data_IF_084018334199
#
_entry.id   IF_084018334199
#
_cell.length_a   1.000
_cell.length_b   1.000
_cell.length_c   1.000
_cell.angle_alpha   90.00
_cell.angle_beta   90.00
_cell.angle_gamma   90.00
#
_symmetry.space_group_name_H-M   'P 1'
#
loop_
_entity.id
_entity.type
_entity.pdbx_description
1 polymer ?
#
# COMPACT_ATOMS: atom_id res chain seq x y z
N UNK A 1 -18.71 -2.64 -6.88
CA UNK A 1 -17.24 -3.39 -7.50
C UNK A 1 -16.29 -3.05 -6.49
N UNK A 2 -15.51 -3.46 -5.22
CA UNK A 2 -14.26 -3.44 -4.37
C UNK A 2 -13.51 -3.08 -4.76
N UNK A 3 -12.84 -2.21 -5.52
CA UNK A 3 -11.17 -2.14 -5.65
C UNK A 3 -10.36 -2.33 -4.57
N UNK A 4 -9.74 -3.42 -3.70
CA UNK A 4 -9.35 -3.78 -2.68
C UNK A 4 -9.42 -3.35 -0.89
N UNK A 5 -10.99 -4.24 -1.27
CA UNK A 5 -11.14 -4.23 0.61
C UNK A 5 -11.11 -3.34 1.81
N UNK A 6 -11.34 -1.62 1.09
CA UNK A 6 -11.93 -0.71 1.54
C UNK A 6 -13.19 -0.50 1.75
N UNK A 7 -13.84 -0.01 2.44
CA UNK A 7 -15.18 0.82 2.37
C UNK A 7 -15.40 1.75 1.42
N UNK A 8 -15.90 2.12 -0.21
CA UNK A 8 -16.02 3.07 -1.02
C UNK A 8 -16.11 3.90 -0.28
N UNK A 9 -16.58 4.71 0.91
CA UNK A 9 -16.38 5.92 1.52
C UNK A 9 -15.26 6.18 2.00
N UNK A 10 -13.85 5.21 2.83
CA UNK A 10 -12.49 5.92 2.85
C UNK A 10 -12.33 6.09 1.40
N UNK A 11 -12.27 5.63 0.57
CA UNK A 11 -11.71 6.11 -0.73
C UNK A 11 -12.02 7.51 -1.30
N UNK A 12 -13.28 8.24 -0.53
CA UNK A 12 -13.88 9.65 -0.92
C UNK A 12 -13.27 10.69 0.48
N UNK A 13 -13.20 9.89 1.46
CA UNK A 13 -13.34 10.79 2.40
C UNK A 13 -11.92 11.23 3.06
N UNK A 14 -10.96 10.22 2.82
CA UNK A 14 -10.08 10.64 3.06
C UNK A 14 -8.82 11.82 2.16
N UNK A 15 -9.43 11.51 0.91
CA UNK A 15 -8.67 12.80 0.23
C UNK A 15 -9.50 14.05 0.38
N UNK A 16 -11.13 14.08 0.79
CA UNK A 16 -11.38 15.07 0.89
C UNK A 16 -11.38 15.61 2.14
N UNK A 17 -10.95 14.77 3.82
CA UNK A 17 -10.04 15.27 4.95
C UNK A 17 -8.69 15.69 4.46
N UNK A 18 -8.07 15.48 3.38
CA UNK A 18 -6.51 16.30 2.99
C UNK A 18 -6.76 17.52 2.21
N UNK A 19 -7.56 17.57 1.25
CA UNK A 19 -8.06 18.69 0.73
C UNK A 19 -8.91 19.96 2.03
N UNK A 20 -9.30 19.42 2.85
CA UNK A 20 -9.70 20.54 3.59
C UNK A 20 -8.56 21.46 4.32
N UNK A 21 -7.70 19.66 5.08
CA UNK A 21 -6.64 20.40 6.12
C UNK A 21 -5.77 21.57 4.88
N UNK A 22 -5.52 21.01 3.97
CA UNK A 22 -4.48 21.21 2.66
C UNK A 22 -4.95 22.67 2.71
N UNK A 23 -6.35 23.11 2.62
CA UNK A 23 -7.27 24.57 2.00
C UNK A 23 -6.69 25.32 2.86
N UNK A 24 -7.20 24.38 3.83
CA UNK A 24 -7.11 25.67 6.16
C UNK A 24 -5.50 26.12 5.68
N UNK A 25 -4.48 25.07 5.73
CA UNK A 25 -3.44 25.37 5.74
C UNK A 25 -2.84 26.26 4.98
N UNK A 26 -3.00 26.12 3.46
CA UNK A 26 -3.22 27.73 2.92
C UNK A 26 -3.51 28.98 3.20
N UNK A 27 -4.62 29.20 3.57
CA UNK A 27 -4.99 30.50 4.20
C UNK A 27 -4.13 30.93 5.59
N UNK A 28 -3.68 29.95 6.40
CA UNK A 28 -2.66 30.43 7.45
C UNK A 28 -1.62 30.42 7.08
N UNK A 29 -0.77 29.75 6.23
CA UNK A 29 1.05 29.51 5.81
C UNK A 29 0.92 31.15 4.72
N UNK A 30 -0.22 30.93 3.54
CA UNK A 30 -0.06 32.23 2.66
C UNK A 30 0.17 33.53 3.38
N UNK A 31 -0.26 33.49 4.28
CA UNK A 31 0.17 34.86 5.12
C UNK A 31 1.01 35.14 5.36
N UNK A 32 2.20 34.02 6.01
CA UNK A 32 3.31 34.22 6.25
C UNK A 32 4.38 34.15 5.62
N UNK A 33 4.25 33.12 4.51
CA UNK A 33 4.88 32.53 3.21
C UNK A 33 4.70 33.25 2.42
N UNK A 34 4.14 33.97 1.58
CA UNK A 34 3.32 34.51 0.14
C UNK A 34 3.74 33.62 -0.98
N UNK A 35 4.75 33.57 -0.98
CA UNK A 35 5.24 32.77 -2.10
C UNK A 35 5.71 31.19 -2.63
N UNK A 36 6.10 30.85 -0.91
CA UNK A 36 6.73 29.61 -1.09
C UNK A 36 4.94 28.12 -0.74
N UNK A 37 3.82 28.90 -0.57
CA UNK A 37 2.80 28.24 -0.33
C UNK A 37 2.69 26.73 -1.14
N UNK A 38 3.54 26.91 -2.26
CA UNK A 38 3.21 25.87 -3.11
C UNK A 38 3.64 24.24 -2.74
N UNK A 39 5.28 24.59 -1.75
CA UNK A 39 5.83 23.64 -1.64
C UNK A 39 4.87 22.85 -0.43
N UNK A 40 3.50 23.54 0.37
CA UNK A 40 3.17 22.68 0.99
C UNK A 40 2.11 21.95 0.53
N UNK A 41 1.84 21.82 -0.47
CA UNK A 41 0.95 21.24 -1.67
C UNK A 41 1.59 19.64 -2.02
N UNK A 42 3.28 19.53 -1.41
CA UNK A 42 3.74 18.42 -1.60
C UNK A 42 3.50 17.64 -0.62
N UNK A 43 2.98 17.73 0.56
CA UNK A 43 2.66 16.87 1.37
C UNK A 43 1.39 16.19 1.68
N UNK A 44 0.10 16.77 0.90
CA UNK A 44 -1.08 15.94 1.25
C UNK A 44 -0.99 15.59 -0.10
N UNK A 45 -0.32 15.78 -0.89
CA UNK A 45 -0.23 15.15 -2.44
C UNK A 45 0.30 14.00 -1.99
N UNK A 46 1.32 13.45 -1.80
CA UNK A 46 2.77 12.33 -1.47
C UNK A 46 1.50 11.62 -0.39
N UNK A 47 0.95 11.84 0.32
CA UNK A 47 -0.05 11.38 1.48
C UNK A 47 -0.76 10.40 0.75
N UNK A 48 -1.48 11.16 -0.14
CA UNK A 48 -2.46 10.40 -0.91
C UNK A 48 -1.74 9.11 -1.87
N UNK A 49 -0.52 9.68 -2.86
CA UNK A 49 0.04 9.02 -3.10
C UNK A 49 0.91 7.38 -2.15
N UNK A 50 0.76 7.70 -1.03
CA UNK A 50 1.48 6.84 -0.26
C UNK A 50 0.15 6.05 0.21
N UNK A 51 -0.72 6.03 0.32
CA UNK A 51 -2.31 5.16 1.02
C UNK A 51 -2.71 5.17 -0.49
N UNK A 52 -3.02 5.69 -1.14
CA UNK A 52 -3.83 5.55 -2.36
C UNK A 52 -3.00 4.55 -3.79
N UNK A 53 -1.87 4.52 -3.53
CA UNK A 53 -1.11 4.09 -4.52
C UNK A 53 -1.15 5.14 -6.08
N UNK A 54 -0.21 4.57 -7.11
CA UNK A 54 0.23 5.45 -7.96
C UNK A 54 -0.86 6.53 -8.68
N UNK A 55 -1.56 5.39 -9.18
CA UNK A 55 -2.95 6.05 -10.17
C UNK A 55 -3.63 7.74 -9.49
N UNK A 56 -4.06 7.23 -7.87
CA UNK A 56 -4.53 8.21 -6.79
C UNK A 56 -3.39 9.71 -6.83
N UNK A 57 -2.69 9.10 -6.77
CA UNK A 57 -1.45 10.03 -6.19
C UNK A 57 -1.28 11.01 -7.35
N UNK A 58 -0.98 10.51 -8.77
CA UNK A 58 -0.64 11.44 -10.17
C UNK A 58 -2.23 11.83 -10.44
N UNK A 59 -3.72 11.64 -10.28
CA UNK A 59 -4.71 12.18 -9.96
C UNK A 59 -4.62 13.91 -9.28
N UNK A 60 -4.40 13.39 -8.15
CA UNK A 60 -4.20 14.12 -7.60
C UNK A 60 -3.47 15.56 -7.57
N UNK A 61 -2.21 15.05 -8.08
CA UNK A 61 -0.89 15.61 -8.20
C UNK A 61 -1.93 17.12 -9.58
N UNK A 62 -1.82 15.93 -10.27
CA UNK A 62 -3.19 17.11 -11.69
C UNK A 62 -4.06 17.44 -11.08
N UNK A 63 -4.87 17.45 -10.60
CA UNK A 63 -6.00 18.36 -9.84
C UNK A 63 -5.40 19.11 -8.69
N UNK A 64 -4.19 19.16 -8.37
CA UNK A 64 -3.74 20.42 -7.57
C UNK A 64 -3.39 21.52 -8.31
N UNK A 65 -3.32 21.66 -9.24
CA UNK A 65 -2.80 22.60 -10.18
C UNK A 65 -4.34 23.50 -10.45
N UNK A 66 -5.32 23.33 -11.09
CA UNK A 66 -6.64 24.02 -11.31
C UNK A 66 -6.77 24.55 -9.93
N UNK A 67 -6.54 23.59 -8.73
CA UNK A 67 -7.37 23.94 -7.59
C UNK A 67 -6.18 24.92 -6.46
N UNK A 68 -4.93 24.98 -6.79
CA UNK A 68 -4.14 25.79 -6.66
C UNK A 68 -4.18 27.82 -7.30
N UNK A 69 -4.88 27.34 -8.87
CA UNK A 69 -4.73 28.45 -9.72
C UNK A 69 -6.53 29.34 -8.90
N UNK A 70 -7.48 28.11 -8.51
CA UNK A 70 -8.40 29.03 -8.01
C UNK A 70 -8.31 29.42 -6.46
N UNK A 71 -7.39 28.79 -5.37
CA UNK A 71 -7.37 29.88 -4.43
C UNK A 71 -6.27 30.46 -4.81
N UNK A 72 -5.44 31.07 -5.44
CA UNK A 72 -4.39 32.31 -6.13
C UNK A 72 -6.01 33.70 -6.44
N UNK A 73 -6.52 32.84 -7.00
CA UNK A 73 -7.86 33.70 -7.99
C UNK A 73 -8.73 34.14 -6.74
N UNK A 74 -8.90 33.41 -5.58
CA UNK A 74 -9.99 34.23 -4.62
C UNK A 74 -9.02 35.13 -3.98
N UNK A 75 -7.44 34.88 -3.87
CA UNK A 75 -6.74 35.91 -3.35
C UNK A 75 -6.51 37.31 -3.52
N UNK A 76 -7.42 37.42 -5.30
CA UNK A 76 -7.01 38.77 -6.29
C UNK A 76 -5.90 38.80 -6.97
N UNK A 77 -5.35 37.65 -6.92
CA UNK A 77 -4.29 37.29 -8.12
C UNK A 77 -5.07 36.84 -9.21
N UNK A 78 -3.99 37.69 -10.41
CA UNK A 78 -4.12 36.50 -11.95
C UNK A 78 -3.66 35.76 -11.59
N UNK A 79 -4.00 34.50 -12.79
CA UNK A 79 -3.58 33.03 -12.12
C UNK A 79 -3.25 33.35 -13.78
N UNK A 80 -3.08 33.82 -14.63
CA UNK A 80 -2.01 33.76 -15.92
C UNK A 80 -0.74 33.57 -15.81
N UNK A 81 -0.41 34.80 -15.64
CA UNK A 81 0.78 35.13 -15.01
C UNK A 81 1.75 33.70 -14.42
N UNK A 82 1.34 33.46 -13.27
CA UNK A 82 1.76 32.61 -12.09
C UNK A 82 1.57 31.21 -12.97
N UNK A 83 0.93 31.00 -14.36
CA UNK A 83 1.85 29.24 -14.51
C UNK A 83 2.87 29.03 -15.34
N UNK A 84 3.12 30.41 -16.07
CA UNK A 84 4.40 31.36 -16.85
C UNK A 84 5.75 31.41 -16.27
N UNK A 85 5.35 31.22 -14.71
CA UNK A 85 6.64 31.53 -13.79
C UNK A 85 7.52 30.32 -13.89
N UNK A 86 8.91 30.15 -13.63
CA UNK A 86 9.53 29.64 -13.66
C UNK A 86 9.19 28.83 -12.50
N UNK A 87 9.17 29.33 -11.01
CA UNK A 87 9.08 28.76 -9.71
C UNK A 87 7.80 27.85 -9.61
N UNK A 88 6.96 28.26 -10.49
CA UNK A 88 5.53 27.35 -10.92
C UNK A 88 5.58 26.25 -11.75
N UNK A 89 6.31 26.11 -12.27
CA UNK A 89 6.64 24.84 -13.67
C UNK A 89 7.75 23.87 -12.30
N UNK A 90 8.79 24.73 -12.26
CA UNK A 90 9.19 24.36 -11.19
C UNK A 90 8.95 22.75 -9.75
N UNK A 91 7.71 23.68 -9.36
CA UNK A 91 7.59 23.47 -8.09
C UNK A 91 6.26 22.83 -8.37
N UNK A 92 5.32 22.41 -9.63
CA UNK A 92 5.21 21.34 -9.80
C UNK A 92 5.61 19.98 -10.34
N UNK A 93 6.75 20.18 -10.91
CA UNK A 93 7.68 19.19 -11.39
C UNK A 93 7.86 18.37 -10.11
N UNK A 94 8.27 19.24 -9.35
CA UNK A 94 8.70 18.43 -7.71
C UNK A 94 7.89 17.63 -7.50
N UNK A 95 6.47 18.39 -7.05
CA UNK A 95 5.06 17.85 -6.75
C UNK A 95 4.81 16.17 -7.53
N UNK A 96 5.10 16.33 -8.99
CA UNK A 96 5.02 15.25 -9.40
C UNK A 96 5.50 14.30 -9.59
N UNK A 97 6.91 14.54 -9.51
CA UNK A 97 7.92 13.25 -9.13
C UNK A 97 7.99 12.77 -7.71
N UNK A 98 7.27 13.49 -6.94
CA UNK A 98 7.56 13.13 -5.58
C UNK A 98 5.84 12.46 -5.19
N UNK A 99 4.84 12.23 -6.25
CA UNK A 99 3.73 11.59 -6.14
C UNK A 99 4.26 10.74 -6.81
N UNK A 100 4.81 10.42 -7.80
CA UNK A 100 5.17 9.25 -8.92
C UNK A 100 5.92 8.26 -7.95
N UNK A 101 6.95 8.35 -7.38
CA UNK A 101 7.56 8.39 -6.34
C UNK A 101 7.17 7.67 -5.18
N UNK A 102 6.49 8.00 -4.37
CA UNK A 102 5.76 7.75 -3.13
C UNK A 102 4.49 6.66 -3.71
N UNK A 103 4.19 7.06 -4.89
CA UNK A 103 2.94 5.89 -5.51
C UNK A 103 3.54 4.74 -6.08
N UNK A 104 4.39 4.97 -6.25
CA UNK A 104 5.63 3.63 -7.22
C UNK A 104 5.74 2.38 -5.98
N UNK A 105 6.30 3.69 -5.00
CA UNK A 105 6.97 2.92 -3.87
C UNK A 105 5.53 2.14 -2.73
N UNK A 106 4.37 2.94 -2.53
CA UNK A 106 3.46 1.95 -1.96
C UNK A 106 2.69 1.09 -2.97
N UNK A 107 2.46 1.04 -4.51
CA UNK A 107 2.47 -0.56 -4.92
C UNK A 107 3.00 -1.31 -4.97
N UNK A 108 4.48 -0.85 -5.13
CA UNK A 108 5.73 -1.77 -4.64
C UNK A 108 5.67 -3.05 -3.63
N UNK A 109 5.25 -1.53 -2.40
CA UNK A 109 5.17 -2.42 -1.05
C UNK A 109 4.01 -3.44 -0.90
N UNK A 110 2.78 -3.22 -1.73
CA UNK A 110 1.29 -3.78 -1.81
C UNK A 110 2.31 -5.13 -2.36
N UNK A 111 2.64 -5.19 -3.34
CA UNK A 111 2.96 -6.41 -4.18
C UNK A 111 3.62 -7.08 -3.40
N UNK A 112 4.94 -6.85 -2.59
CA UNK A 112 5.77 -7.34 -1.95
C UNK A 112 5.17 -8.11 -0.62
N UNK A 113 4.40 -7.30 0.16
CA UNK A 113 3.94 -7.80 1.04
C UNK A 113 2.37 -9.33 0.72
N UNK A 114 2.21 -9.19 -0.20
CA UNK A 114 1.01 -9.98 -0.76
C UNK A 114 1.59 -11.36 -1.48
N UNK A 115 3.06 -10.94 -1.70
CA UNK A 115 4.32 -12.38 -2.25
C UNK A 115 4.72 -13.12 -0.84
N UNK A 116 5.05 -11.80 0.57
CA UNK A 116 5.22 -12.74 1.54
C UNK A 116 3.99 -13.72 1.97
N UNK A 117 3.23 -13.19 1.98
CA UNK A 117 1.84 -13.97 2.63
C UNK A 117 1.40 -15.10 1.59
N UNK A 118 1.55 -15.12 0.86
CA UNK A 118 1.59 -16.22 0.00
C UNK A 118 2.64 -16.74 0.13
N UNK A 119 3.93 -16.91 0.17
CA UNK A 119 5.08 -17.48 0.64
C UNK A 119 5.01 -18.07 1.95
N UNK A 120 4.43 -17.66 2.80
CA UNK A 120 4.29 -18.13 4.33
C UNK A 120 3.08 -18.82 3.93
N UNK A 121 2.15 -18.95 3.54
CA UNK A 121 0.71 -19.82 3.43
C UNK A 121 1.49 -21.20 2.65
N UNK A 122 2.15 -20.81 1.47
CA UNK A 122 2.94 -22.03 0.95
C UNK A 122 3.72 -22.78 1.94
N UNK A 123 4.76 -21.92 2.79
CA UNK A 123 5.79 -22.93 3.64
C UNK A 123 5.22 -23.72 4.57
N UNK A 124 3.60 -22.77 5.35
CA UNK A 124 2.41 -23.52 6.21
C UNK A 124 2.09 -25.30 5.21
N UNK A 125 1.52 -24.89 3.96
CA UNK A 125 1.15 -25.98 3.81
C UNK A 125 2.09 -26.94 3.44
N UNK A 126 3.28 -27.11 2.79
CA UNK A 126 4.23 -27.66 2.53
C UNK A 126 4.51 -28.58 4.38
N UNK A 127 4.45 -27.63 5.00
CA UNK A 127 5.24 -28.15 6.99
C UNK A 127 3.91 -28.62 7.04
N UNK A 128 2.12 -28.70 6.71
CA UNK A 128 1.48 -29.57 7.19
C UNK A 128 1.48 -30.70 6.36
N UNK A 129 1.82 -30.84 5.11
CA UNK A 129 2.17 -32.19 4.28
C UNK A 129 2.87 -33.06 4.92
N UNK A 130 4.09 -32.56 5.50
CA UNK A 130 5.76 -32.98 5.55
C UNK A 130 5.00 -33.71 7.28
N UNK A 131 4.44 -33.45 8.03
CA UNK A 131 3.94 -33.44 9.43
C UNK A 131 2.92 -34.81 9.41
N UNK A 132 1.68 -34.56 8.30
CA UNK A 132 0.83 -35.82 8.02
C UNK A 132 2.24 -37.19 6.92
N UNK A 133 3.13 -36.94 6.33
CA UNK A 133 3.82 -38.15 6.13
C UNK A 133 4.55 -38.62 6.60
N UNK A 134 5.29 -37.98 7.89
CA UNK A 134 5.63 -38.51 8.94
C UNK A 134 5.28 -39.55 10.01
N UNK A 135 3.63 -38.84 10.23
CA UNK A 135 2.93 -39.68 11.12
C UNK A 135 2.32 -40.27 10.53
N UNK A 136 2.01 -40.73 9.17
CA UNK A 136 1.58 -41.79 8.25
C UNK A 136 3.07 -42.93 7.94
N UNK A 137 4.13 -41.91 8.04
CA UNK A 137 5.50 -43.33 8.27
C UNK A 137 5.69 -44.07 9.86
N UNK A 138 5.14 -43.18 11.01
CA UNK A 138 4.81 -43.69 12.03
C UNK A 138 3.89 -44.69 12.61
N UNK A 139 3.20 -43.94 11.95
CA UNK A 139 2.11 -45.50 11.77
C UNK A 139 2.02 -47.11 11.38
N UNK A 140 2.86 -46.71 9.67
CA UNK A 140 3.27 -48.01 9.33
C UNK A 140 4.42 -48.39 10.01
N UNK A 141 5.34 -47.40 10.72
CA UNK A 141 6.34 -48.54 11.47
C UNK A 141 5.83 -49.21 12.45
N UNK A 142 4.62 -48.62 13.23
CA UNK A 142 4.35 -49.26 14.15
C UNK A 142 3.40 -50.16 14.36
N UNK A 143 2.67 -50.38 12.65
CA UNK A 143 2.09 -51.73 12.71
C UNK A 143 3.03 -52.67 12.18
N UNK A 144 4.17 -52.64 11.36
CA UNK A 144 5.18 -53.46 11.39
C UNK A 144 5.90 -54.41 12.08
N UNK A 145 5.77 -53.19 13.42
CA UNK A 145 6.31 -53.67 14.56
C UNK A 145 5.50 -54.75 15.27
N UNK A 146 4.11 -54.49 15.46
CA UNK A 146 3.07 -55.58 15.69
C UNK A 146 2.61 -56.65 15.26
N UNK A 147 2.59 -56.48 13.77
CA UNK A 147 2.65 -57.71 12.63
C UNK A 147 4.42 -58.79 13.37
N UNK A 148 5.83 -58.39 13.20
CA UNK A 148 6.43 -59.38 13.72
C UNK A 148 6.50 -59.45 14.96
N UNK A 149 5.37 -58.81 15.74
CA UNK A 149 5.86 -59.61 17.28
C UNK A 149 4.59 -60.71 17.32
N UNK A 150 3.85 -60.74 16.56
CA UNK A 150 2.55 -61.65 16.36
C UNK A 150 3.15 -62.51 15.67
N UNK A 151 4.21 -62.48 15.16
CA UNK A 151 5.19 -63.69 14.37
C UNK A 151 5.82 -64.42 14.88
N UNK A 152 6.50 -63.74 15.89
CA UNK A 152 7.35 -64.52 17.03
C UNK A 152 6.77 -65.39 17.80
N UNK A 153 5.58 -64.44 18.39
CA UNK A 153 4.39 -65.12 19.89
C UNK A 153 4.06 -66.67 18.41
N UNK A 154 3.73 -66.58 17.58
CA UNK A 154 3.06 -67.81 16.84
C UNK A 154 4.23 -68.91 16.66
N UNK A 155 5.52 -68.47 16.69
CA UNK A 155 6.39 -69.21 16.24
C UNK A 155 7.02 -69.91 17.73
N UNK A 156 6.51 -69.19 19.17
CA UNK A 156 7.67 -69.95 20.24
C UNK A 156 5.77 -70.66 20.82
N UNK A 157 4.85 -70.46 20.29
CA UNK A 157 3.87 -71.35 20.63
C UNK A 157 3.90 -72.72 19.88
N UNK A 158 3.93 -72.77 18.95
CA UNK A 158 4.43 -73.98 17.71
C UNK A 158 5.58 -74.75 18.25
N UNK A 159 6.14 -74.38 19.27
CA UNK A 159 6.78 -75.27 19.93
C UNK A 159 6.89 -75.45 21.53
#
# INVERSE_FOLDING_TARGET
>A
MTIQGWPLRRYILLPLVFFILYSGSFFLLYRYLQTETIVTTIIPVSAVAIFFGLRMGLITAMASIPLNLLLLHTRGESPLPAITQAEFIHSYTLIFLASLVAGWMSDTRKKYHIQISLLQKTQEDLKSRTREAEMLRGVASAVASTIELDSLLELILQH
#
